data_IF_450857603391
#
_entry.id   IF_450857603391
#
_cell.length_a   1.000
_cell.length_b   1.000
_cell.length_c   1.000
_cell.angle_alpha   90.00
_cell.angle_beta   90.00
_cell.angle_gamma   90.00
#
_symmetry.space_group_name_H-M   'P 1'
#
loop_
_entity.id
_entity.type
_entity.pdbx_description
1 polymer ?
#
# COMPACT_ATOMS: atom_id res chain seq x y z
N UNK A 1 -16.94 0.58 8.84
CA UNK A 1 -15.82 1.38 8.45
C UNK A 1 -16.94 2.48 7.40
N UNK A 2 -16.21 3.62 7.76
CA UNK A 2 -16.63 4.96 7.14
C UNK A 2 -15.29 5.17 6.32
N UNK A 3 -15.61 5.68 5.14
CA UNK A 3 -14.45 6.46 4.36
C UNK A 3 -14.53 7.99 5.08
N UNK A 4 -13.39 8.30 5.14
CA UNK A 4 -12.81 9.74 5.64
C UNK A 4 -12.76 10.84 4.85
N UNK A 5 -11.99 10.21 3.67
CA UNK A 5 -10.89 11.54 2.88
C UNK A 5 -10.65 10.46 1.01
N UNK A 6 -10.93 11.00 0.28
CA UNK A 6 -10.69 10.36 -1.09
C UNK A 6 -9.17 11.80 -1.63
N UNK A 7 -8.71 11.68 -2.37
CA UNK A 7 -7.51 12.43 -3.06
C UNK A 7 -7.81 11.68 -4.50
N UNK A 8 -8.11 13.09 -5.36
CA UNK A 8 -7.81 12.94 -6.78
C UNK A 8 -7.24 14.14 -7.21
N UNK A 9 -5.67 13.86 -7.66
CA UNK A 9 -4.89 15.00 -8.11
C UNK A 9 -4.68 14.98 -9.66
N UNK A 10 -5.07 15.80 -10.34
CA UNK A 10 -4.59 16.43 -11.21
C UNK A 10 -2.57 16.03 -11.77
N UNK A 11 -2.23 15.24 -12.67
CA UNK A 11 -1.01 15.21 -12.67
C UNK A 11 0.14 16.10 -13.47
N UNK A 12 1.05 16.63 -13.22
CA UNK A 12 1.60 17.70 -13.80
C UNK A 12 2.68 17.62 -15.13
N UNK A 13 1.96 15.85 -15.62
CA UNK A 13 2.51 15.15 -17.19
C UNK A 13 1.35 14.58 -17.37
N UNK A 14 1.15 14.33 -18.43
CA UNK A 14 -0.06 13.23 -19.05
C UNK A 14 0.84 11.83 -18.56
N UNK A 15 0.23 11.13 -18.57
CA UNK A 15 1.07 9.73 -18.36
C UNK A 15 2.20 9.27 -17.36
N UNK A 16 2.21 10.20 -16.29
CA UNK A 16 2.84 9.82 -15.12
C UNK A 16 1.50 9.40 -13.82
N UNK A 17 2.18 9.09 -12.33
CA UNK A 17 1.99 8.83 -11.42
C UNK A 17 2.55 9.77 -10.32
N UNK A 18 2.17 10.67 -9.23
CA UNK A 18 2.70 10.35 -8.01
C UNK A 18 2.62 9.63 -6.86
N UNK A 19 4.11 9.38 -6.41
CA UNK A 19 4.28 8.60 -5.31
C UNK A 19 3.04 8.86 -4.41
N UNK A 20 2.40 7.42 -3.53
CA UNK A 20 1.27 7.43 -2.75
C UNK A 20 1.55 8.23 -1.68
N UNK A 21 3.21 7.84 -1.28
CA UNK A 21 3.95 8.73 0.43
C UNK A 21 3.71 10.21 -0.39
N UNK A 22 3.94 11.57 -1.09
CA UNK A 22 3.36 12.02 -0.95
C UNK A 22 1.90 12.92 -1.21
N UNK A 23 0.92 12.13 -1.76
CA UNK A 23 -0.60 11.90 -1.71
C UNK A 23 -1.06 11.70 -0.15
N UNK A 24 -0.39 10.81 0.64
CA UNK A 24 -0.93 10.16 1.73
C UNK A 24 0.01 11.46 2.54
N UNK A 25 0.72 12.11 2.34
CA UNK A 25 1.77 13.18 3.32
C UNK A 25 0.14 14.34 3.39
N UNK A 26 -0.48 14.78 2.52
CA UNK A 26 -1.33 15.51 1.60
C UNK A 26 -2.40 15.46 2.80
N UNK A 27 -2.87 13.95 2.44
CA UNK A 27 -4.08 13.66 3.19
C UNK A 27 -3.63 13.69 4.60
N UNK A 28 -2.61 13.57 5.20
CA UNK A 28 -2.33 13.21 6.57
C UNK A 28 -2.16 14.53 7.06
N UNK A 29 -1.67 15.93 6.48
CA UNK A 29 -2.25 16.84 7.20
C UNK A 29 -3.36 17.82 6.98
N UNK A 30 -4.01 17.19 6.01
CA UNK A 30 -5.72 17.61 6.47
C UNK A 30 -5.94 17.33 6.91
N UNK A 31 -6.09 15.82 7.65
CA UNK A 31 -6.92 14.85 8.30
C UNK A 31 -6.30 15.53 9.73
N UNK A 32 -4.90 15.44 10.11
CA UNK A 32 -4.46 16.63 11.47
C UNK A 32 -5.25 17.67 11.67
N UNK A 33 -6.09 18.49 10.58
CA UNK A 33 -6.23 19.42 10.78
C UNK A 33 -7.97 19.43 11.38
N UNK A 34 -8.44 18.17 11.12
CA UNK A 34 -9.85 17.28 11.30
C UNK A 34 -10.04 17.21 13.20
N UNK A 35 -8.51 16.57 13.85
CA UNK A 35 -8.42 16.06 15.12
C UNK A 35 -7.38 14.67 14.87
N UNK A 36 -7.60 14.13 15.76
CA UNK A 36 -6.90 12.94 16.15
C UNK A 36 -8.09 11.83 15.61
N UNK A 37 -7.49 11.21 14.45
CA UNK A 37 -7.72 10.19 13.79
C UNK A 37 -7.20 9.00 13.73
N UNK A 38 -7.57 7.62 14.66
CA UNK A 38 -7.58 6.60 14.93
C UNK A 38 -7.72 5.71 12.58
N UNK A 39 -6.65 5.88 11.76
CA UNK A 39 -6.69 5.17 10.75
C UNK A 39 -6.68 3.48 10.88
N UNK A 40 -7.16 3.24 10.43
CA UNK A 40 -7.07 1.01 10.33
C UNK A 40 -6.38 0.63 9.07
N UNK A 41 -6.81 1.65 8.05
CA UNK A 41 -6.39 0.84 6.89
C UNK A 41 -6.05 2.24 5.97
N UNK A 42 -5.46 1.78 4.30
CA UNK A 42 -4.93 2.76 3.51
C UNK A 42 -5.73 2.39 2.21
N UNK A 43 -6.32 2.53 0.89
CA UNK A 43 -6.16 1.84 -0.08
C UNK A 43 -6.29 2.61 -1.53
N UNK A 44 -5.27 2.30 -2.09
CA UNK A 44 -4.15 3.27 -3.58
C UNK A 44 -5.02 1.95 -4.54
N UNK A 45 -5.06 2.41 -5.65
CA UNK A 45 -5.37 2.32 -6.91
C UNK A 45 -3.78 2.91 -7.48
N UNK A 46 -2.65 2.13 -8.33
CA UNK A 46 -1.65 2.48 -8.73
C UNK A 46 -2.01 2.12 -10.49
N UNK A 47 -1.73 2.68 -11.28
CA UNK A 47 -1.37 2.52 -12.48
C UNK A 47 -0.31 2.26 -13.15
N UNK A 48 0.16 1.14 -12.90
CA UNK A 48 2.02 0.63 -12.80
C UNK A 48 2.37 0.33 -14.13
N UNK A 49 1.38 1.10 -15.11
CA UNK A 49 1.33 1.18 -16.98
C UNK A 49 2.23 2.68 -16.79
N UNK A 50 2.54 3.90 -16.11
CA UNK A 50 2.90 5.19 -16.00
C UNK A 50 4.13 5.20 -15.22
N UNK A 51 4.68 6.03 -15.94
CA UNK A 51 6.12 6.61 -15.07
C UNK A 51 5.63 7.43 -14.10
N UNK A 52 6.32 7.23 -12.68
CA UNK A 52 6.71 7.39 -11.76
C UNK A 52 7.29 9.04 -11.75
N UNK A 53 6.47 10.27 -11.07
CA UNK A 53 7.34 11.11 -11.03
C UNK A 53 8.10 11.50 -10.22
N UNK A 54 9.10 11.19 -10.54
CA UNK A 54 10.74 11.50 -9.92
C UNK A 54 10.29 11.22 -8.21
N UNK A 55 10.72 9.35 -8.37
CA UNK A 55 10.88 9.06 -6.97
C UNK A 55 11.82 8.89 -5.96
N UNK A 56 12.72 9.87 -6.23
CA UNK A 56 14.03 9.98 -5.02
C UNK A 56 13.97 9.40 -3.67
N UNK A 57 12.84 9.78 -3.41
CA UNK A 57 12.45 9.79 -1.54
C UNK A 57 12.76 8.62 -0.76
N UNK A 58 12.78 7.40 -1.84
CA UNK A 58 12.90 6.29 -1.27
C UNK A 58 14.34 5.70 -0.65
N UNK A 59 15.40 6.15 -0.76
CA UNK A 59 16.44 6.09 0.08
C UNK A 59 16.67 6.31 1.06
N UNK A 60 15.83 7.93 1.53
CA UNK A 60 16.21 9.01 2.45
C UNK A 60 15.11 7.92 3.99
N UNK A 61 14.09 7.41 3.20
CA UNK A 61 12.77 7.31 3.92
C UNK A 61 12.84 6.07 4.82
N UNK A 62 14.01 4.85 4.49
CA UNK A 62 14.13 3.86 5.03
C UNK A 62 14.72 3.88 6.19
N UNK A 63 15.30 5.32 6.61
CA UNK A 63 16.67 5.48 7.49
C UNK A 63 15.50 6.17 8.25
N UNK A 64 14.81 6.96 7.99
CA UNK A 64 13.95 7.49 9.29
C UNK A 64 13.25 5.94 9.96
N UNK A 65 12.74 5.20 9.42
CA UNK A 65 12.30 3.89 10.41
C UNK A 65 12.83 3.51 10.71
N UNK A 66 14.58 2.92 10.56
CA UNK A 66 15.28 2.64 11.14
C UNK A 66 15.83 3.33 12.60
N UNK A 67 15.39 4.56 12.53
CA UNK A 67 16.05 5.34 14.14
C UNK A 67 15.43 5.08 15.04
N UNK A 68 14.10 5.41 14.59
CA UNK A 68 12.56 5.50 15.28
C UNK A 68 12.44 4.22 16.32
N UNK A 69 13.60 4.43 17.24
CA UNK A 69 12.83 3.08 18.18
C UNK A 69 11.88 2.96 18.68
N UNK A 70 11.34 1.42 18.14
CA UNK A 70 10.11 1.32 19.05
C UNK A 70 10.02 0.06 19.18
N UNK A 71 9.59 0.26 20.78
CA UNK A 71 9.15 -0.51 21.49
C UNK A 71 8.53 -2.33 21.11
N UNK A 72 7.64 -2.17 20.40
CA UNK A 72 7.23 -3.12 19.66
C UNK A 72 6.29 -3.33 18.44
N UNK A 73 7.34 -4.19 17.25
CA UNK A 73 6.83 -4.36 15.73
C UNK A 73 5.13 -4.14 16.03
N UNK A 74 4.88 -3.77 14.67
CA UNK A 74 2.94 -4.04 14.39
C UNK A 74 3.00 -4.92 13.25
N UNK A 75 2.06 -5.82 13.41
CA UNK A 75 1.47 -6.31 12.31
C UNK A 75 0.84 -5.52 11.69
N UNK A 76 0.82 -5.72 10.04
CA UNK A 76 0.10 -4.95 9.28
C UNK A 76 -0.31 -6.39 7.94
N UNK A 77 -1.25 -6.29 7.52
CA UNK A 77 -1.43 -7.23 6.39
C UNK A 77 -1.73 -6.04 5.03
N UNK A 78 -1.08 -6.79 3.90
CA UNK A 78 -0.98 -6.19 2.64
C UNK A 78 -2.25 -7.00 1.85
N UNK A 79 -2.88 -6.39 0.61
CA UNK A 79 -3.31 -6.80 -0.25
C UNK A 79 -3.37 -6.28 -1.39
N UNK A 80 -2.67 -7.01 -2.46
CA UNK A 80 -2.78 -6.15 -4.01
C UNK A 80 -3.98 -7.04 -4.96
N UNK A 81 -4.34 -6.27 -5.64
CA UNK A 81 -5.43 -6.86 -6.59
C UNK A 81 -5.09 -6.02 -7.71
N UNK A 82 -5.10 -6.87 -9.18
CA UNK A 82 -5.10 -6.73 -10.40
C UNK A 82 -5.83 -7.81 -11.42
N UNK A 83 -5.91 -6.77 -12.30
CA UNK A 83 -6.81 -7.76 -13.48
C UNK A 83 -6.38 -9.21 -13.24
N UNK A 84 -7.77 -10.07 -13.52
CA UNK A 84 -7.31 -11.84 -13.29
C UNK A 84 -6.47 -12.18 -15.31
N UNK A 85 -6.48 -11.37 -15.61
CA UNK A 85 -5.94 -11.51 -17.12
C UNK A 85 -4.06 -11.29 -16.81
N UNK A 86 -3.54 -10.57 -15.54
CA UNK A 86 -2.43 -10.45 -15.48
C UNK A 86 -1.82 -12.05 -15.01
N UNK A 87 -0.52 -12.33 -15.09
CA UNK A 87 0.28 -13.41 -14.09
C UNK A 87 0.25 -13.21 -12.60
N UNK A 88 -0.63 -13.65 -11.72
CA UNK A 88 -0.44 -13.91 -10.54
C UNK A 88 1.41 -13.83 -9.90
N UNK A 89 1.84 -13.50 -9.87
CA UNK A 89 2.99 -13.35 -8.66
C UNK A 89 2.84 -14.27 -7.57
N UNK A 90 3.85 -15.23 -7.48
CA UNK A 90 3.88 -16.05 -6.51
C UNK A 90 3.93 -15.38 -4.83
N UNK A 91 2.95 -15.31 -4.00
CA UNK A 91 3.58 -15.13 -2.90
C UNK A 91 4.77 -14.81 -1.93
N UNK A 92 5.09 -15.68 -2.23
CA UNK A 92 6.67 -16.31 -1.56
C UNK A 92 7.77 -15.35 -2.25
N UNK A 93 7.75 -15.31 -3.18
CA UNK A 93 8.82 -14.81 -3.98
C UNK A 93 8.86 -12.64 -4.25
N UNK A 94 7.10 -12.72 -3.98
CA UNK A 94 6.88 -11.54 -3.84
C UNK A 94 6.62 -10.92 -2.59
N UNK A 95 7.24 -11.47 -1.45
CA UNK A 95 7.10 -11.08 -0.26
C UNK A 95 9.14 -10.76 -0.06
N UNK A 96 9.62 -11.59 -0.53
CA UNK A 96 11.07 -11.32 -0.97
C UNK A 96 11.50 -10.92 -1.45
N UNK A 97 11.26 -10.24 -2.46
CA UNK A 97 11.26 -8.74 -3.04
C UNK A 97 10.94 -7.38 -2.34
N UNK A 98 9.44 -7.83 -1.90
CA UNK A 98 9.06 -6.32 -0.57
C UNK A 98 9.95 -6.17 0.37
N UNK A 99 10.28 -7.27 1.02
CA UNK A 99 11.38 -7.03 2.08
C UNK A 99 12.84 -6.70 1.68
N UNK A 100 13.21 -6.96 0.82
CA UNK A 100 14.64 -6.86 -0.04
C UNK A 100 14.78 -5.18 -0.10
N UNK A 101 13.70 -5.04 -1.10
CA UNK A 101 13.37 -3.52 -1.13
C UNK A 101 12.93 -2.32 0.16
N UNK A 102 12.73 -2.70 0.92
CA UNK A 102 12.56 -2.58 2.30
C UNK A 102 13.67 -1.86 2.98
N UNK A 103 14.68 -2.76 2.78
CA UNK A 103 15.85 -2.86 3.15
C UNK A 103 15.77 -3.42 5.38
N UNK A 104 14.96 -4.19 4.92
CA UNK A 104 15.03 -4.81 6.38
C UNK A 104 13.79 -3.82 7.33
N UNK A 105 13.35 -2.84 7.12
CA UNK A 105 12.22 -2.27 7.18
C UNK A 105 11.10 -2.86 7.34
N UNK A 106 10.67 -3.97 6.71
CA UNK A 106 9.40 -4.82 6.41
C UNK A 106 9.47 -5.96 6.41
N UNK A 107 9.78 -7.02 7.51
CA UNK A 107 9.22 -8.52 6.91
C UNK A 107 8.01 -8.53 6.62
N UNK A 108 7.94 -9.69 5.24
CA UNK A 108 7.12 -10.44 4.57
C UNK A 108 6.74 -11.39 4.36
N UNK A 109 5.42 -12.07 4.80
CA UNK A 109 5.15 -13.39 4.03
C UNK A 109 4.31 -13.84 3.43
N UNK A 110 4.35 -14.74 2.27
CA UNK A 110 2.91 -14.88 1.51
C UNK A 110 1.31 -15.23 2.69
N UNK A 111 0.55 -15.01 2.24
CA UNK A 111 -0.67 -15.08 3.27
C UNK A 111 -1.41 -15.96 2.17
N UNK A 112 -2.48 -16.75 2.43
CA UNK A 112 -3.59 -17.30 1.40
C UNK A 112 -4.86 -17.04 1.72
N UNK A 113 -5.07 -16.12 2.79
CA UNK A 113 -6.49 -14.93 2.63
C UNK A 113 -6.37 -13.65 2.88
N UNK A 114 -7.23 -12.74 2.49
CA UNK A 114 -7.04 -11.87 3.16
C UNK A 114 -7.56 -11.48 4.57
N UNK A 115 -7.10 -10.68 5.37
CA UNK A 115 -7.93 -10.22 6.72
C UNK A 115 -9.05 -10.02 6.88
N UNK A 116 -10.38 -10.60 7.85
CA UNK A 116 -11.15 -10.22 8.02
C UNK A 116 -12.28 -8.85 7.45
N UNK A 117 -11.25 -8.03 8.15
CA UNK A 117 -11.55 -6.44 7.94
C UNK A 117 -10.62 -5.86 6.48
N UNK A 118 -10.46 -5.97 6.12
CA UNK A 118 -9.83 -5.91 4.76
C UNK A 118 -11.04 -5.02 4.10
N UNK A 119 -10.36 -3.78 3.10
CA UNK A 119 -10.99 -3.02 2.16
C UNK A 119 -11.68 -3.75 1.04
N UNK A 120 -12.87 -3.70 0.73
CA UNK A 120 -13.89 -3.72 0.14
C UNK A 120 -13.06 -3.44 -1.53
N UNK A 121 -12.25 -4.40 -2.08
CA UNK A 121 -11.23 -4.40 -3.11
C UNK A 121 -12.04 -3.44 -4.25
N UNK A 122 -13.15 -4.38 -4.71
CA UNK A 122 -14.39 -3.48 -5.25
C UNK A 122 -14.68 -1.74 -5.21
N UNK A 123 -14.17 -1.08 -4.24
CA UNK A 123 -14.62 0.30 -4.09
C UNK A 123 -13.72 0.86 -4.91
N UNK A 124 -13.37 0.32 -6.10
CA UNK A 124 -12.40 0.74 -6.88
C UNK A 124 -12.91 0.69 -8.68
N UNK A 125 -13.82 -0.78 -8.45
CA UNK A 125 -14.34 -1.55 -9.60
C UNK A 125 -14.69 -0.38 -10.65
N UNK A 126 -14.56 -0.27 -11.57
CA UNK A 126 -14.92 0.39 -13.11
C UNK A 126 -14.09 1.62 -12.75
N UNK A 127 -13.28 1.90 -12.12
CA UNK A 127 -12.54 3.24 -12.40
C UNK A 127 -10.95 2.89 -13.48
N UNK A 128 -10.78 1.44 -12.89
CA UNK A 128 -9.36 0.96 -13.83
C UNK A 128 -8.94 -0.22 -13.70
N UNK A 129 -10.07 -1.14 -12.75
CA UNK A 129 -10.07 -2.39 -12.86
C UNK A 129 -11.57 -2.82 -13.38
N UNK A 130 -10.90 -3.09 -15.19
CA UNK A 130 -12.44 -3.01 -15.56
C UNK A 130 -12.83 -5.05 -15.86
N UNK A 131 -12.15 -5.93 -14.95
CA UNK A 131 -12.40 -7.18 -14.99
C UNK A 131 -13.65 -7.13 -13.60
N UNK A 132 -14.42 -8.05 -14.07
CA UNK A 132 -15.25 -8.29 -13.17
C UNK A 132 -14.89 -9.42 -11.64
N UNK A 133 -14.09 -10.50 -12.32
CA UNK A 133 -13.23 -11.36 -11.47
C UNK A 133 -11.05 -10.08 -11.41
N UNK A 134 -10.90 -10.22 -9.92
CA UNK A 134 -9.67 -9.66 -9.48
C UNK A 134 -9.05 -10.99 -9.55
N UNK A 135 -7.67 -11.16 -9.54
CA UNK A 135 -6.11 -11.75 -8.86
C UNK A 135 -5.98 -11.52 -8.12
N UNK A 136 -5.41 -11.85 -6.89
CA UNK A 136 -5.51 -11.35 -5.47
C UNK A 136 -4.33 -11.84 -4.82
N UNK A 137 -3.24 -11.09 -3.98
CA UNK A 137 -2.33 -11.40 -3.59
C UNK A 137 -2.09 -10.85 -1.77
N UNK A 138 -2.11 -11.81 -1.25
CA UNK A 138 -2.23 -11.21 0.21
C UNK A 138 -0.75 -11.54 0.98
N UNK A 139 -0.46 -10.55 1.81
CA UNK A 139 0.73 -10.78 2.45
C UNK A 139 0.32 -10.59 3.95
N UNK A 140 0.70 -11.17 5.08
CA UNK A 140 1.11 -10.71 6.37
C UNK A 140 2.90 -10.16 6.27
N UNK A 141 2.64 -8.62 7.01
CA UNK A 141 3.64 -8.17 7.46
C UNK A 141 4.28 -7.63 8.94
N UNK A 142 5.10 -7.49 9.22
CA UNK A 142 5.85 -6.94 10.30
C UNK A 142 6.90 -5.80 10.09
N UNK A 143 6.40 -4.62 10.73
CA UNK A 143 6.93 -3.30 10.70
C UNK A 143 7.44 -2.59 11.96
N UNK A 144 7.92 -1.51 11.89
CA UNK A 144 8.19 -0.83 13.28
C UNK A 144 7.30 0.13 14.07
N UNK A 145 6.30 0.39 12.95
CA UNK A 145 5.05 1.14 13.37
C UNK A 145 3.88 0.78 12.76
N UNK A 146 2.50 1.42 13.18
CA UNK A 146 1.91 1.87 12.42
C UNK A 146 1.47 3.21 11.97
N UNK A 147 1.24 3.52 11.04
CA UNK A 147 1.51 5.72 11.00
C UNK A 147 1.01 5.43 8.96
N UNK A 148 0.01 6.62 8.73
CA UNK A 148 -0.12 6.89 7.55
C UNK A 148 0.88 6.81 5.83
N UNK A 149 2.05 7.18 7.12
CA UNK A 149 3.54 7.49 6.32
C UNK A 149 4.13 5.99 6.16
N UNK A 150 4.31 5.13 7.03
CA UNK A 150 4.38 3.48 6.84
C UNK A 150 3.57 3.02 5.56
N UNK A 151 1.84 3.15 5.99
CA UNK A 151 1.14 2.59 4.87
C UNK A 151 1.50 3.12 3.61
N UNK A 152 1.61 4.43 3.30
CA UNK A 152 2.32 4.87 2.20
C UNK A 152 3.28 4.35 1.44
N UNK A 153 4.86 3.66 1.85
CA UNK A 153 6.18 3.39 2.29
C UNK A 153 5.82 2.50 1.09
N UNK A 154 4.91 1.46 2.44
CA UNK A 154 4.45 -0.12 2.27
C UNK A 154 4.08 -0.19 0.89
N UNK A 155 2.90 0.73 0.17
CA UNK A 155 2.24 1.13 -1.04
C UNK A 155 3.30 1.19 -1.66
N UNK A 156 3.69 2.26 -2.44
CA UNK A 156 5.38 2.23 -2.97
C UNK A 156 6.31 1.13 -3.30
N UNK A 157 6.34 0.40 -2.12
CA UNK A 157 6.97 -0.99 -2.14
C UNK A 157 6.42 -1.84 -3.11
N UNK A 158 5.22 -2.45 -2.66
CA UNK A 158 4.01 -2.80 -3.21
C UNK A 158 4.16 -2.74 -4.88
N UNK A 159 4.10 -1.49 -5.13
CA UNK A 159 4.33 -1.14 -6.75
C UNK A 159 5.58 -0.99 -7.07
N UNK A 160 6.61 -1.40 -6.79
CA UNK A 160 8.09 -1.24 -7.03
C UNK A 160 7.99 -3.02 -7.17
N UNK A 161 7.58 -3.92 -6.04
CA UNK A 161 7.72 -5.35 -5.97
C UNK A 161 7.14 -5.59 -7.27
N UNK A 162 5.75 -5.37 -7.97
CA UNK A 162 4.77 -5.46 -8.76
C UNK A 162 5.30 -5.26 -9.97
N UNK A 163 6.28 -4.28 -10.41
CA UNK A 163 7.19 -3.87 -11.19
C UNK A 163 7.97 -4.16 -11.52
N UNK A 164 8.53 -5.53 -10.74
CA UNK A 164 10.09 -6.36 -10.58
C UNK A 164 9.21 -7.48 -11.33
N UNK A 165 7.83 -7.84 -11.04
CA UNK A 165 6.98 -9.21 -11.76
C UNK A 165 6.69 -8.75 -13.25
N UNK A 166 6.87 -7.80 -13.65
CA UNK A 166 6.49 -7.39 -15.14
C UNK A 166 4.99 -6.95 -14.88
N UNK A 167 4.57 -6.81 -13.62
CA UNK A 167 3.22 -5.92 -13.70
C UNK A 167 3.11 -4.98 -13.99
N UNK A 168 2.62 -4.32 -15.12
CA UNK A 168 2.10 -3.18 -16.30
C UNK A 168 0.78 -2.87 -16.07
N UNK A 169 -0.30 -3.81 -15.13
CA UNK A 169 -1.41 -2.81 -15.19
C UNK A 169 -1.84 -2.67 -14.00
N UNK A 170 -3.59 -1.73 -13.69
CA UNK A 170 -3.54 -1.74 -13.14
C UNK A 170 -3.04 -2.36 -11.43
N UNK A 171 -3.17 -1.82 -10.14
CA UNK A 171 -2.92 -2.59 -9.23
C UNK A 171 -3.87 -2.09 -7.96
N UNK A 172 -4.59 -2.23 -7.14
CA UNK A 172 -5.42 -1.95 -6.08
C UNK A 172 -4.63 -2.29 -4.77
N UNK A 173 -4.00 -1.26 -4.07
CA UNK A 173 -3.10 -2.23 -3.30
C UNK A 173 -3.82 -1.48 -1.22
N UNK A 174 -4.56 -2.32 -0.67
CA UNK A 174 -4.66 -1.85 0.71
C UNK A 174 -3.89 -2.47 1.91
N UNK A 175 -3.48 -1.38 2.39
CA UNK A 175 -2.61 -1.42 3.85
C UNK A 175 -3.03 -1.71 4.56
N UNK A 176 -3.57 -2.38 6.05
CA UNK A 176 -4.46 -2.78 6.90
C UNK A 176 -3.70 -3.01 8.28
N UNK A 177 -3.57 -2.34 9.63
CA UNK A 177 -2.86 -2.17 10.59
C UNK A 177 -4.01 -3.34 11.13
N UNK A 178 -3.46 -5.05 11.65
CA UNK A 178 -3.71 -5.74 11.98
C UNK A 178 -3.71 -5.45 13.73
N UNK A 179 -3.97 -4.86 13.87
CA UNK A 179 -4.11 -3.77 15.84
C UNK A 179 -5.66 -3.86 16.36
N UNK A 180 -6.11 -4.68 17.10
CA UNK A 180 -7.27 -5.15 17.40
C UNK A 180 -8.13 -3.86 17.82
N UNK A 181 -9.26 -4.05 16.67
CA UNK A 181 -10.48 -3.75 17.20
C UNK A 181 -10.92 -3.98 18.26
N UNK A 182 -10.14 -4.12 20.22
CA UNK A 182 -11.09 -4.53 20.71
C UNK A 182 -12.44 -3.78 20.77
N UNK A 183 -13.85 -3.87 20.29
CA UNK A 183 -15.02 -3.27 20.05
C UNK A 183 -15.11 -2.80 22.07
N UNK A 184 -15.76 -1.31 21.78
CA UNK A 184 -16.61 -0.50 22.96
C UNK A 184 -17.69 -0.41 22.40
#
# INVERSE_FOLDING_TARGET
MRELAWLLAGLPRPGSRIPVWQAMTCLNDALHRLGHLDVTYTQALLPLGVDVAANNHFTATHQWFKLTQHDAPQEISVSAHFSASAVRPDPTAFAEILAQKSLGVIEAAGADEAPAEAPDPGAFAGVLLADDELGALHLRCTAPEWSLDLAAYTTDLVADAALAFALRVPVSVSVLHAGTITGH
#
